data_IF_867656303925
#
_entry.id   IF_867656303925
#
_cell.length_a   1.000
_cell.length_b   1.000
_cell.length_c   1.000
_cell.angle_alpha   90.00
_cell.angle_beta   90.00
_cell.angle_gamma   90.00
#
_symmetry.space_group_name_H-M   'P 1'
#
loop_
_entity.id
_entity.type
_entity.pdbx_description
1 polymer ?
#
# COMPACT_ATOMS: atom_id res chain seq x y z
N UNK A 1 -36.84 -11.28 -47.98
CA UNK A 1 -36.98 -13.18 -48.20
C UNK A 1 -38.05 -13.39 -49.15
N UNK A 2 -37.69 -13.99 -50.38
CA UNK A 2 -38.31 -13.93 -51.40
C UNK A 2 -39.37 -14.94 -51.32
N UNK A 3 -40.77 -15.06 -52.66
CA UNK A 3 -41.96 -16.04 -52.35
C UNK A 3 -41.32 -17.51 -52.16
N UNK A 4 -40.45 -17.58 -52.93
CA UNK A 4 -40.25 -19.64 -52.79
C UNK A 4 -39.65 -19.57 -51.24
N UNK A 5 -39.50 -18.92 -50.29
CA UNK A 5 -38.86 -19.37 -48.79
C UNK A 5 -40.45 -19.64 -48.04
N UNK A 6 -41.12 -18.71 -48.67
CA UNK A 6 -43.02 -18.66 -47.85
C UNK A 6 -43.77 -19.90 -48.21
N UNK A 7 -43.49 -20.23 -49.59
CA UNK A 7 -44.20 -21.45 -50.25
C UNK A 7 -43.15 -22.90 -49.87
N UNK A 8 -42.20 -22.99 -49.28
CA UNK A 8 -41.61 -23.98 -48.49
C UNK A 8 -42.02 -24.18 -46.91
N UNK A 9 -42.23 -23.24 -46.33
CA UNK A 9 -43.13 -23.11 -44.90
C UNK A 9 -44.58 -23.57 -44.78
N UNK A 10 -44.74 -23.14 -45.45
CA UNK A 10 -45.98 -23.48 -45.48
C UNK A 10 -46.77 -24.57 -46.07
N UNK A 11 -46.02 -25.43 -46.71
CA UNK A 11 -46.45 -27.00 -47.25
C UNK A 11 -45.55 -27.76 -45.87
N UNK A 12 -44.73 -27.52 -45.07
CA UNK A 12 -44.49 -28.14 -43.79
C UNK A 12 -45.54 -28.42 -43.04
N UNK A 13 -46.48 -28.97 -43.53
CA UNK A 13 -47.86 -29.07 -42.61
C UNK A 13 -47.48 -30.62 -41.79
N UNK A 14 -47.48 -30.39 -40.79
CA UNK A 14 -47.18 -32.05 -40.01
C UNK A 14 -47.99 -33.32 -40.33
N UNK A 15 -49.25 -32.55 -41.17
CA UNK A 15 -50.31 -33.37 -41.46
C UNK A 15 -50.08 -34.32 -42.32
N UNK A 16 -49.32 -33.72 -43.67
CA UNK A 16 -49.10 -34.55 -44.45
C UNK A 16 -47.70 -35.87 -44.94
N UNK A 17 -47.11 -35.44 -43.77
CA UNK A 17 -45.66 -36.05 -43.22
C UNK A 17 -46.01 -37.79 -43.53
N UNK A 18 -45.08 -38.51 -43.77
CA UNK A 18 -45.17 -39.88 -43.97
C UNK A 18 -44.88 -40.28 -42.03
N UNK A 19 -45.63 -41.46 -41.71
CA UNK A 19 -45.32 -41.84 -40.15
C UNK A 19 -43.89 -41.65 -40.03
N UNK A 20 -42.99 -42.49 -40.28
CA UNK A 20 -41.99 -42.64 -40.29
C UNK A 20 -40.96 -41.10 -40.28
N UNK A 21 -41.00 -40.33 -40.93
CA UNK A 21 -40.80 -38.93 -40.61
C UNK A 21 -41.18 -38.30 -39.47
N UNK A 22 -42.47 -38.44 -38.88
CA UNK A 22 -43.09 -37.98 -37.62
C UNK A 22 -42.34 -38.30 -36.75
N UNK A 23 -41.95 -39.91 -36.52
CA UNK A 23 -41.48 -40.77 -35.34
C UNK A 23 -39.73 -40.13 -35.46
N UNK A 24 -39.16 -39.96 -36.07
CA UNK A 24 -38.05 -39.59 -36.21
C UNK A 24 -38.04 -38.36 -36.06
N UNK A 25 -38.95 -37.13 -36.37
CA UNK A 25 -39.13 -35.95 -35.55
C UNK A 25 -39.06 -36.15 -33.83
N UNK A 26 -40.15 -36.67 -33.53
CA UNK A 26 -40.43 -36.75 -32.31
C UNK A 26 -39.26 -37.06 -31.76
N UNK A 27 -38.08 -38.45 -32.07
CA UNK A 27 -36.96 -38.43 -31.55
C UNK A 27 -35.91 -37.55 -30.95
N UNK A 28 -35.88 -36.72 -32.85
CA UNK A 28 -35.11 -35.19 -32.96
C UNK A 28 -35.55 -34.31 -31.50
N UNK A 29 -36.40 -34.12 -31.70
CA UNK A 29 -37.30 -33.19 -30.34
C UNK A 29 -36.66 -33.86 -29.11
N UNK A 30 -37.07 -34.82 -28.60
CA UNK A 30 -36.92 -35.29 -27.17
C UNK A 30 -35.42 -35.78 -26.82
N UNK A 31 -34.41 -36.01 -28.17
CA UNK A 31 -33.11 -35.72 -27.90
C UNK A 31 -32.62 -34.03 -27.65
N UNK A 32 -33.01 -33.22 -28.42
CA UNK A 32 -32.50 -31.86 -28.32
C UNK A 32 -33.20 -31.54 -26.85
N UNK A 33 -34.50 -31.90 -26.44
CA UNK A 33 -35.19 -31.58 -25.03
C UNK A 33 -33.67 -31.53 -24.21
N UNK A 34 -34.18 -33.43 -24.13
CA UNK A 34 -32.71 -33.80 -23.09
C UNK A 34 -31.25 -33.34 -22.92
N UNK A 35 -31.00 -33.06 -24.21
CA UNK A 35 -29.80 -31.92 -23.73
C UNK A 35 -29.81 -30.99 -23.73
N UNK A 36 -30.70 -30.19 -23.57
CA UNK A 36 -31.15 -28.79 -23.35
C UNK A 36 -31.27 -29.20 -21.90
N UNK A 37 -31.99 -30.26 -21.03
CA UNK A 37 -31.65 -30.41 -19.32
C UNK A 37 -30.76 -30.16 -19.04
N UNK A 38 -29.73 -31.51 -19.94
CA UNK A 38 -28.55 -31.42 -19.22
C UNK A 38 -27.74 -30.29 -19.24
N UNK A 39 -27.87 -29.83 -20.35
CA UNK A 39 -27.34 -28.62 -20.29
C UNK A 39 -27.57 -27.24 -19.38
N UNK A 40 -28.99 -26.93 -18.95
CA UNK A 40 -28.83 -26.49 -18.10
C UNK A 40 -28.59 -26.86 -16.28
N UNK A 41 -28.49 -28.02 -16.41
CA UNK A 41 -27.90 -28.40 -14.83
C UNK A 41 -26.72 -28.59 -14.88
N UNK A 42 -26.39 -28.82 -16.00
CA UNK A 42 -24.71 -28.94 -15.89
C UNK A 42 -23.66 -27.93 -15.80
N UNK A 43 -24.50 -26.19 -16.70
CA UNK A 43 -23.74 -25.71 -16.20
C UNK A 43 -23.88 -24.64 -14.79
N UNK A 44 -25.36 -25.08 -14.41
CA UNK A 44 -25.84 -24.52 -12.64
C UNK A 44 -24.35 -25.27 -12.39
N UNK A 45 -24.60 -26.82 -11.92
CA UNK A 45 -23.25 -27.57 -11.72
C UNK A 45 -21.94 -27.13 -11.92
N UNK A 46 -21.46 -26.94 -12.86
CA UNK A 46 -20.24 -26.20 -13.37
C UNK A 46 -20.00 -24.15 -12.67
N UNK A 47 -21.30 -23.77 -13.11
CA UNK A 47 -21.14 -22.36 -11.99
C UNK A 47 -20.65 -22.47 -10.53
N UNK A 48 -21.48 -23.72 -9.95
CA UNK A 48 -21.33 -23.50 -8.73
C UNK A 48 -19.77 -23.86 -8.48
N UNK A 49 -19.10 -24.95 -9.22
CA UNK A 49 -18.22 -26.21 -8.75
C UNK A 49 -16.88 -24.60 -9.38
N UNK A 50 -17.00 -23.54 -10.08
CA UNK A 50 -16.20 -22.52 -10.23
C UNK A 50 -15.80 -21.86 -9.52
N UNK A 51 -17.29 -21.18 -9.27
CA UNK A 51 -17.50 -20.08 -7.89
C UNK A 51 -16.53 -20.68 -6.10
N UNK A 52 -16.95 -22.04 -6.03
CA UNK A 52 -16.83 -22.68 -4.63
C UNK A 52 -14.92 -22.84 -5.23
N UNK A 53 -14.23 -23.32 -6.48
CA UNK A 53 -12.73 -23.33 -6.38
C UNK A 53 -12.24 -22.32 -6.61
N UNK A 54 -12.90 -21.64 -7.25
CA UNK A 54 -11.89 -19.73 -6.87
C UNK A 54 -12.30 -19.14 -5.26
N UNK A 55 -13.01 -19.60 -5.04
CA UNK A 55 -13.54 -19.00 -3.23
C UNK A 55 -12.11 -19.67 -2.73
N UNK A 56 -12.29 -21.19 -2.67
CA UNK A 56 -11.19 -22.22 -1.91
C UNK A 56 -10.01 -21.28 -2.29
N UNK A 57 -9.26 -20.72 -3.49
CA UNK A 57 -8.22 -20.57 -3.95
C UNK A 57 -7.77 -18.68 -3.69
N UNK A 58 -8.47 -18.69 -3.26
CA UNK A 58 -8.15 -16.98 -3.29
C UNK A 58 -8.39 -16.97 -1.68
N UNK A 59 -9.31 -17.88 -0.79
CA UNK A 59 -9.15 -17.74 1.24
C UNK A 59 -7.90 -18.50 1.01
N UNK A 60 -7.27 -19.50 0.17
CA UNK A 60 -5.77 -19.76 0.66
C UNK A 60 -4.63 -19.32 0.46
N UNK A 61 -4.96 -18.58 -0.99
CA UNK A 61 -3.81 -17.31 -0.97
C UNK A 61 -3.62 -16.31 -0.02
N UNK A 62 -4.78 -15.74 0.19
CA UNK A 62 -4.78 -14.63 0.91
C UNK A 62 -4.70 -14.93 2.97
N UNK A 63 -4.80 -16.24 2.81
CA UNK A 63 -4.36 -16.57 4.42
C UNK A 63 -2.86 -17.27 4.19
N UNK A 64 -2.48 -17.49 3.24
CA UNK A 64 -0.96 -18.04 3.20
C UNK A 64 -0.08 -16.53 3.34
N UNK A 65 -0.59 -15.36 2.78
CA UNK A 65 -0.26 -13.91 2.63
C UNK A 65 0.08 -13.18 4.34
N UNK A 66 -1.33 -13.84 4.46
CA UNK A 66 -1.64 -13.32 6.07
C UNK A 66 -0.60 -13.19 6.59
N UNK A 67 -0.33 -14.96 6.77
CA UNK A 67 0.90 -15.94 7.64
C UNK A 67 2.26 -15.10 7.18
N UNK A 68 2.32 -14.81 6.09
CA UNK A 68 3.31 -14.10 5.25
C UNK A 68 3.97 -12.64 6.01
N UNK A 69 2.93 -11.89 6.12
CA UNK A 69 3.03 -10.88 6.54
C UNK A 69 3.18 -10.48 8.46
N UNK A 70 2.63 -11.73 8.91
CA UNK A 70 2.53 -11.61 10.38
C UNK A 70 3.97 -11.78 10.59
N UNK A 71 4.68 -13.46 9.62
CA UNK A 71 5.75 -13.69 10.42
C UNK A 71 6.61 -12.59 9.76
N UNK A 72 7.09 -11.98 8.86
CA UNK A 72 7.82 -10.95 8.12
C UNK A 72 7.76 -9.27 9.20
N UNK A 73 6.73 -9.35 9.75
CA UNK A 73 6.79 -8.32 10.72
C UNK A 73 6.95 -8.35 12.09
N UNK A 74 6.42 -9.81 12.42
CA UNK A 74 7.30 -9.83 13.74
C UNK A 74 8.78 -10.30 13.51
N UNK A 75 9.52 -10.92 12.33
CA UNK A 75 11.14 -10.79 12.07
C UNK A 75 11.54 -9.72 12.24
N UNK A 76 10.84 -8.19 11.87
CA UNK A 76 11.55 -7.21 11.54
C UNK A 76 11.47 -6.67 12.70
N UNK A 77 10.44 -6.53 13.62
CA UNK A 77 10.37 -6.38 15.15
C UNK A 77 11.19 -6.64 16.08
N UNK A 78 11.50 -7.93 15.83
CA UNK A 78 12.97 -8.49 16.41
C UNK A 78 14.39 -8.30 16.08
N UNK A 79 14.34 -7.72 14.43
CA UNK A 79 15.79 -7.34 13.73
C UNK A 79 15.92 -5.92 14.27
N UNK A 80 14.86 -4.88 14.32
CA UNK A 80 14.86 -3.52 14.88
C UNK A 80 15.44 -3.84 16.37
N UNK A 81 14.96 -4.61 17.06
CA UNK A 81 15.80 -4.85 18.80
C UNK A 81 17.30 -5.20 18.87
N UNK A 82 17.53 -6.20 17.66
CA UNK A 82 18.76 -6.45 17.32
C UNK A 82 19.82 -5.39 16.78
N UNK A 83 19.17 -4.57 15.97
CA UNK A 83 19.82 -3.07 15.51
C UNK A 83 20.09 -2.57 16.91
N UNK A 84 19.22 -2.43 17.75
CA UNK A 84 19.56 -1.16 18.98
C UNK A 84 20.59 -2.02 19.60
N UNK A 85 20.85 -2.71 20.07
CA UNK A 85 21.84 -3.50 20.86
C UNK A 85 22.81 -2.17 21.64
N UNK A 86 23.48 -2.57 22.84
CA UNK A 86 23.98 -1.74 23.50
C UNK A 86 24.64 -0.64 22.77
N UNK A 87 25.70 -1.38 22.10
CA UNK A 87 26.79 -0.77 21.41
C UNK A 87 25.97 0.07 20.75
N UNK A 88 25.08 0.02 19.88
CA UNK A 88 24.26 0.67 18.75
C UNK A 88 24.00 1.89 19.42
N UNK A 89 23.22 1.57 21.09
CA UNK A 89 22.62 2.30 22.00
C UNK A 89 23.32 3.72 21.86
N UNK A 90 25.17 3.05 22.18
CA UNK A 90 26.10 3.80 22.87
C UNK A 90 26.75 4.84 21.88
N UNK A 91 26.99 4.01 20.40
CA UNK A 91 26.92 5.25 19.28
C UNK A 91 26.27 6.07 19.32
N UNK A 92 24.68 5.61 19.69
CA UNK A 92 23.59 6.77 19.20
C UNK A 92 23.46 7.78 20.82
N UNK A 93 24.08 7.76 22.03
CA UNK A 93 24.75 8.84 22.96
C UNK A 93 25.74 9.37 22.19
N UNK A 94 26.66 8.97 21.76
CA UNK A 94 27.81 9.93 20.71
C UNK A 94 27.03 10.71 20.00
N UNK A 95 26.47 10.01 18.78
CA UNK A 95 25.97 10.83 17.88
C UNK A 95 25.17 12.06 18.40
N UNK A 96 24.23 11.76 19.49
CA UNK A 96 23.54 12.80 19.79
C UNK A 96 24.39 14.00 20.72
N UNK A 97 25.33 13.79 21.76
CA UNK A 97 26.82 14.82 21.84
C UNK A 97 27.22 15.69 20.88
N UNK A 98 27.49 14.86 19.50
CA UNK A 98 27.86 15.55 18.50
C UNK A 98 27.19 16.62 17.92
N UNK A 99 25.67 16.05 17.70
CA UNK A 99 24.42 17.24 17.11
C UNK A 99 24.36 18.45 18.02
N UNK A 100 24.07 18.56 19.14
CA UNK A 100 24.49 19.27 20.20
C UNK A 100 25.86 20.28 20.60
N UNK A 101 27.28 19.18 20.18
CA UNK A 101 28.38 20.02 19.91
C UNK A 101 28.53 20.92 18.88
N UNK A 102 27.72 20.60 17.42
CA UNK A 102 27.87 21.00 16.46
C UNK A 102 28.17 22.38 16.27
N UNK A 103 27.31 23.29 16.93
CA UNK A 103 27.67 24.88 16.77
C UNK A 103 29.20 25.15 17.52
N UNK A 104 30.03 24.50 18.36
CA UNK A 104 31.18 24.47 18.70
C UNK A 104 32.34 23.70 17.52
N UNK A 105 31.98 22.67 16.90
CA UNK A 105 32.65 21.84 16.14
C UNK A 105 32.88 22.84 14.77
N UNK A 106 31.54 23.39 14.63
CA UNK A 106 31.64 24.71 13.37
C UNK A 106 31.37 25.54 13.41
N UNK A 107 31.93 26.16 14.44
CA UNK A 107 31.68 27.41 14.73
C UNK A 107 31.25 28.70 13.93
N UNK A 108 32.32 28.79 12.40
CA UNK A 108 32.24 29.75 11.52
C UNK A 108 31.34 29.22 10.62
N UNK A 109 30.04 28.55 10.88
CA UNK A 109 28.55 28.02 10.25
C UNK A 109 27.41 28.89 10.99
N UNK A 110 28.12 29.39 12.39
CA UNK A 110 27.40 30.00 12.91
C UNK A 110 27.05 31.56 13.11
N UNK A 111 27.83 32.19 12.86
CA UNK A 111 27.99 33.38 12.47
C UNK A 111 26.40 34.11 11.41
N UNK A 112 26.84 35.40 11.68
CA UNK A 112 24.93 35.66 11.33
C UNK A 112 25.28 35.91 9.57
N UNK A 113 26.54 36.39 8.82
CA UNK A 113 26.72 35.63 7.53
C UNK A 113 26.20 34.84 6.99
N UNK A 114 27.16 34.12 7.54
CA UNK A 114 26.92 32.53 6.98
C UNK A 114 25.53 32.48 7.23
N UNK A 115 24.82 32.09 8.49
CA UNK A 115 23.50 31.84 8.88
C UNK A 115 22.00 32.18 8.12
N UNK A 116 22.49 33.97 7.50
CA UNK A 116 21.88 34.48 5.84
C UNK A 116 21.90 33.99 5.25
N UNK A 117 23.23 33.34 4.89
CA UNK A 117 23.30 33.04 3.55
C UNK A 117 22.75 31.53 3.22
N UNK A 118 22.98 30.62 4.73
CA UNK A 118 21.98 29.63 4.85
C UNK A 118 20.60 29.68 4.29
N UNK A 119 20.55 30.54 5.20
CA UNK A 119 18.28 30.64 5.17
C UNK A 119 18.09 30.67 3.47
N UNK A 120 18.65 31.93 2.85
CA UNK A 120 18.33 32.16 1.31
C UNK A 120 18.49 30.70 0.81
N UNK A 121 19.74 29.94 1.14
CA UNK A 121 19.80 28.83 0.36
C UNK A 121 18.83 27.43 0.38
N UNK A 122 18.47 27.64 1.58
CA UNK A 122 17.70 26.37 2.18
C UNK A 122 16.13 27.14 1.88
N UNK A 123 15.89 28.61 1.88
CA UNK A 123 14.47 28.71 1.63
C UNK A 123 14.14 28.41 -0.06
N UNK A 124 15.30 28.78 -1.03
CA UNK A 124 15.44 28.41 -2.59
C UNK A 124 15.14 26.76 -2.72
N UNK A 125 16.11 26.27 -1.80
CA UNK A 125 15.74 24.52 -1.70
C UNK A 125 13.77 24.01 -1.49
N UNK A 126 13.55 24.70 -0.44
CA UNK A 126 12.45 24.02 -0.21
C UNK A 126 11.33 24.53 -1.11
N UNK A 127 11.16 25.94 -1.46
CA UNK A 127 10.38 26.10 -2.54
C UNK A 127 10.62 25.63 -3.76
N UNK A 128 11.36 25.19 -4.45
CA UNK A 128 12.31 24.50 -5.84
C UNK A 128 11.87 22.90 -5.55
N UNK A 129 12.32 22.50 -4.44
CA UNK A 129 12.75 21.12 -4.63
C UNK A 129 11.89 20.24 -3.67
N UNK A 130 11.37 21.03 -2.89
CA UNK A 130 10.06 20.36 -1.82
C UNK A 130 8.92 20.89 -1.91
N UNK A 131 8.62 21.97 -1.41
CA UNK A 131 6.90 22.71 -2.13
C UNK A 131 6.52 22.85 -3.53
N UNK A 132 7.75 22.76 -4.45
CA UNK A 132 7.45 22.28 -5.80
C UNK A 132 6.88 21.10 -5.88
N UNK A 133 6.99 20.54 -5.32
CA UNK A 133 6.54 18.66 -5.90
C UNK A 133 5.89 18.56 -4.98
N UNK A 134 5.66 19.14 -4.07
CA UNK A 134 4.00 18.88 -3.20
C UNK A 134 2.66 19.39 -4.01
N UNK A 135 2.23 17.73 -4.76
CA UNK A 135 0.81 18.28 -5.51
C UNK A 135 -0.46 18.59 -4.88
N UNK A 136 -0.22 18.71 -3.06
CA UNK A 136 -1.55 18.71 -2.59
C UNK A 136 -1.12 19.20 -1.14
N UNK A 137 -2.15 20.22 -1.13
CA UNK A 137 -1.99 20.96 0.68
C UNK A 137 -0.79 21.17 0.79
N UNK A 138 -0.10 21.84 -0.35
CA UNK A 138 0.80 22.45 -0.59
C UNK A 138 1.26 23.70 0.29
N UNK A 139 2.26 23.72 1.27
CA UNK A 139 2.59 24.44 2.71
C UNK A 139 3.23 25.73 1.90
N UNK A 140 2.38 26.90 2.81
CA UNK A 140 3.57 28.25 2.47
C UNK A 140 4.76 28.34 3.42
N UNK A 141 6.25 28.89 3.19
CA UNK A 141 7.45 28.43 2.96
C UNK A 141 7.58 28.98 4.63
N UNK A 142 6.53 29.82 5.23
CA UNK A 142 6.79 29.94 6.97
C UNK A 142 6.11 28.55 7.60
N UNK A 143 4.98 28.06 7.04
CA UNK A 143 4.75 27.46 7.86
C UNK A 143 5.30 26.26 8.19
N UNK A 144 6.89 25.52 7.62
CA UNK A 144 7.49 24.35 7.26
C UNK A 144 9.12 25.06 7.65
N UNK A 145 9.51 26.25 7.32
CA UNK A 145 10.29 26.72 7.30
C UNK A 145 11.26 26.74 9.35
N UNK A 146 12.26 26.28 9.15
CA UNK A 146 13.41 26.20 10.38
C UNK A 146 13.64 27.41 10.45
N UNK A 147 13.83 27.25 11.97
CA UNK A 147 13.18 28.77 12.39
C UNK A 147 15.34 28.97 13.00
N UNK A 148 15.27 27.92 13.97
CA UNK A 148 16.45 27.66 15.09
C UNK A 148 17.70 28.04 13.54
N UNK A 149 18.82 28.52 14.63
CA UNK A 149 19.98 28.43 13.69
C UNK A 149 20.73 26.81 13.85
N UNK A 150 20.82 26.14 14.91
CA UNK A 150 20.72 24.93 14.53
C UNK A 150 20.49 24.22 13.73
N UNK A 151 18.57 24.36 13.19
CA UNK A 151 18.11 23.58 12.28
C UNK A 151 18.90 24.29 10.71
N UNK A 152 19.00 25.44 10.66
CA UNK A 152 19.61 25.67 9.59
C UNK A 152 20.77 25.77 9.28
N UNK A 153 21.73 25.44 10.09
CA UNK A 153 23.19 25.01 9.80
C UNK A 153 23.32 23.38 10.17
N UNK A 154 22.14 22.32 10.15
CA UNK A 154 22.17 21.18 10.01
C UNK A 154 21.39 20.54 8.89
N UNK A 155 20.48 21.47 8.80
CA UNK A 155 19.72 21.20 7.15
C UNK A 155 20.57 21.46 5.87
N UNK A 156 21.19 22.81 6.15
CA UNK A 156 22.27 23.35 4.65
C UNK A 156 23.04 22.24 4.41
N UNK A 157 23.40 21.26 5.43
CA UNK A 157 24.72 20.50 5.22
C UNK A 157 24.10 19.56 4.84
N UNK A 158 22.91 19.18 5.48
CA UNK A 158 22.22 17.20 4.91
C UNK A 158 21.10 17.59 4.40
N UNK A 159 20.55 18.48 3.69
CA UNK A 159 19.60 18.45 3.31
C UNK A 159 20.07 19.16 1.53
N UNK A 160 20.40 20.29 2.05
CA UNK A 160 20.92 21.22 0.52
C UNK A 160 22.06 20.90 -0.02
N UNK A 161 23.17 20.30 1.07
CA UNK A 161 24.35 20.22 0.19
C UNK A 161 24.71 18.83 0.15
N UNK A 162 24.03 18.14 -0.06
CA UNK A 162 23.87 16.83 0.13
C UNK A 162 23.79 16.46 -1.58
N UNK A 163 24.88 15.45 -1.51
CA UNK A 163 24.95 15.25 -3.30
C UNK A 163 23.71 14.44 -3.96
N UNK A 164 23.18 13.76 -3.10
CA UNK A 164 22.38 13.00 -3.63
C UNK A 164 20.94 13.91 -4.17
N UNK A 165 19.68 13.37 -4.87
CA UNK A 165 18.66 14.18 -4.76
C UNK A 165 17.75 13.59 -3.93
N UNK A 166 16.47 14.35 -3.96
CA UNK A 166 15.52 14.03 -2.73
C UNK A 166 14.98 12.06 -2.93
N UNK A 167 14.41 11.86 -2.00
CA UNK A 167 14.32 10.20 -2.08
C UNK A 167 15.66 9.10 -1.80
N UNK A 168 16.91 9.68 -2.09
CA UNK A 168 18.31 9.12 -2.09
C UNK A 168 19.30 9.42 -1.39
N UNK A 169 18.38 10.67 -0.38
CA UNK A 169 19.86 11.05 0.43
C UNK A 169 20.22 10.67 1.43
N UNK A 170 19.39 9.55 1.58
CA UNK A 170 20.35 8.17 2.72
C UNK A 170 21.63 7.67 1.97
N UNK A 171 21.99 7.91 1.21
CA UNK A 171 23.35 7.32 0.30
C UNK A 171 24.35 8.39 0.74
N UNK A 172 24.21 9.31 1.50
CA UNK A 172 25.32 9.91 2.22
C UNK A 172 25.61 9.71 3.23
N UNK A 173 26.91 8.75 3.49
CA UNK A 173 27.29 7.81 4.80
C UNK A 173 28.27 9.03 5.31
N UNK A 174 29.09 9.35 4.62
CA UNK A 174 30.50 10.72 5.30
C UNK A 174 30.58 12.18 4.48
N UNK A 175 30.49 12.88 5.24
CA UNK A 175 30.99 14.84 4.75
C UNK A 175 32.37 14.45 4.86
N UNK A 176 32.70 14.13 6.00
CA UNK A 176 33.92 14.66 6.00
C UNK A 176 34.26 15.95 6.49
N UNK A 177 33.52 16.69 7.55
CA UNK A 177 33.68 17.97 7.85
C UNK A 177 34.09 18.12 9.00
N UNK A 178 34.53 17.12 9.69
CA UNK A 178 35.50 17.20 10.52
C UNK A 178 34.39 17.42 12.28
N UNK A 179 33.29 17.28 11.92
CA UNK A 179 33.12 17.65 13.42
C UNK A 179 32.65 16.08 13.82
N UNK A 180 32.55 16.29 15.39
CA UNK A 180 32.18 14.80 16.32
C UNK A 180 30.54 14.10 15.25
N UNK A 181 29.77 15.29 15.10
CA UNK A 181 28.71 14.65 14.61
C UNK A 181 28.77 13.43 13.66
N UNK A 182 29.62 13.98 12.22
CA UNK A 182 29.67 13.32 11.35
C UNK A 182 30.55 11.77 11.43
N UNK A 183 31.49 12.17 12.23
CA UNK A 183 31.98 10.50 12.46
C UNK A 183 30.79 9.49 13.02
N UNK A 184 30.57 9.66 14.05
CA UNK A 184 29.28 8.95 14.45
C UNK A 184 28.03 8.53 13.66
N UNK A 185 27.55 9.93 12.76
CA UNK A 185 27.04 9.85 11.56
C UNK A 185 27.20 8.45 10.90
N UNK A 186 28.15 8.47 10.62
CA UNK A 186 28.98 7.49 9.13
C UNK A 186 28.72 6.05 9.59
N UNK A 187 29.22 5.80 10.94
CA UNK A 187 29.17 4.25 11.71
C UNK A 187 27.30 4.30 11.56
N UNK A 188 25.99 5.13 12.09
CA UNK A 188 25.08 4.74 11.58
C UNK A 188 24.14 4.71 10.56
N UNK A 189 24.50 5.84 9.98
CA UNK A 189 23.93 5.73 8.75
C UNK A 189 24.29 4.55 8.14
N UNK A 190 25.51 4.15 8.11
CA UNK A 190 25.44 2.71 7.03
C UNK A 190 24.77 1.60 7.73
N UNK A 191 24.65 1.68 9.06
CA UNK A 191 23.93 0.34 9.43
C UNK A 191 22.23 0.30 9.11
N UNK A 192 21.94 1.77 9.66
CA UNK A 192 20.53 1.90 9.17
C UNK A 192 20.11 1.98 8.10
N UNK A 193 20.82 2.54 6.75
CA UNK A 193 20.59 1.74 5.31
C UNK A 193 20.72 0.69 5.02
N UNK A 194 21.52 -0.05 5.78
CA UNK A 194 21.05 -1.50 5.27
C UNK A 194 20.48 -2.13 5.81
N UNK A 195 19.54 -1.89 6.83
CA UNK A 195 18.29 -2.36 7.61
C UNK A 195 17.46 -1.94 6.67
N UNK A 196 17.41 -0.56 6.20
CA UNK A 196 16.22 0.02 5.26
C UNK A 196 16.22 -0.91 4.01
N UNK A 197 17.02 -1.08 3.24
CA UNK A 197 17.52 -2.34 2.27
C UNK A 197 16.95 -4.14 2.40
N UNK A 198 17.78 -4.51 3.87
CA UNK A 198 16.97 -5.50 3.57
C UNK A 198 15.47 -5.88 4.17
N UNK A 199 15.30 -4.84 5.27
CA UNK A 199 13.75 -4.63 5.55
C UNK A 199 12.84 -3.76 4.89
N UNK A 200 12.82 -3.21 4.16
CA UNK A 200 11.88 -1.93 3.15
C UNK A 200 11.57 -1.20 4.22
N UNK A 201 11.90 -1.07 5.46
CA UNK A 201 11.17 0.45 5.85
C UNK A 201 11.64 1.78 5.74
N UNK A 202 10.74 2.03 5.38
CA UNK A 202 10.96 4.16 4.71
C UNK A 202 12.23 4.93 4.85
N UNK A 203 12.30 4.83 6.54
CA UNK A 203 12.98 5.70 7.18
C UNK A 203 12.69 5.81 8.76
N UNK A 204 14.13 6.09 9.25
CA UNK A 204 14.36 5.72 11.07
C UNK A 204 14.97 7.41 11.45
N UNK A 205 14.50 7.77 12.38
CA UNK A 205 14.21 9.28 13.31
C UNK A 205 15.01 8.98 14.40
N UNK A 206 15.49 9.59 15.37
CA UNK A 206 16.12 9.63 16.55
C UNK A 206 16.06 10.51 16.92
N UNK A 207 15.28 10.74 18.27
CA UNK A 207 14.92 12.01 19.04
C UNK A 207 15.20 11.90 20.55
N UNK A 208 15.68 12.93 20.80
CA UNK A 208 16.26 13.63 21.99
C UNK A 208 15.07 13.58 23.05
N UNK A 209 14.89 12.87 24.24
CA UNK A 209 14.15 12.76 24.69
C UNK A 209 13.46 14.27 26.08
N UNK A 210 14.88 14.98 26.38
CA UNK A 210 14.89 15.79 26.71
C UNK A 210 14.24 17.36 26.37
N UNK A 211 15.14 17.48 25.15
CA UNK A 211 14.79 18.55 24.04
C UNK A 211 13.33 18.37 23.23
N UNK A 212 13.36 17.29 22.73
CA UNK A 212 12.19 16.80 21.44
C UNK A 212 12.99 17.28 20.14
N UNK A 213 14.17 17.11 20.18
CA UNK A 213 15.00 17.25 19.00
C UNK A 213 15.47 15.65 18.08
N UNK A 214 14.76 16.09 17.12
CA UNK A 214 15.29 15.08 15.88
C UNK A 214 16.86 15.47 15.31
N UNK A 215 17.24 14.43 16.10
CA UNK A 215 18.86 15.13 16.03
C UNK A 215 19.56 14.09 14.73
N UNK A 216 18.51 13.06 14.16
CA UNK A 216 19.07 12.03 13.29
C UNK A 216 17.71 12.06 12.88
N UNK A 217 17.96 11.58 11.15
CA UNK A 217 16.85 11.22 10.14
C UNK A 217 17.64 10.39 8.97
N UNK A 218 17.32 9.36 8.32
CA UNK A 218 17.92 8.47 7.98
C UNK A 218 17.91 8.74 6.17
N UNK A 219 16.57 9.43 5.81
CA UNK A 219 16.28 10.24 4.43
C UNK A 219 17.07 11.71 4.67
N UNK A 220 16.78 12.29 5.83
CA UNK A 220 17.44 13.80 5.48
C UNK A 220 16.08 14.40 4.61
N UNK A 221 14.85 14.24 5.12
CA UNK A 221 13.73 15.32 4.72
C UNK A 221 13.76 16.38 6.02
N UNK A 222 12.48 16.97 5.18
CA UNK A 222 12.60 18.58 5.95
C UNK A 222 12.30 18.07 7.89
N UNK A 223 11.84 17.05 8.37
CA UNK A 223 11.93 16.91 9.70
C UNK A 223 12.94 16.52 10.57
N UNK A 224 14.21 16.62 9.93
CA UNK A 224 15.52 16.32 10.25
C UNK A 224 16.15 17.93 11.07
N UNK A 225 16.25 17.66 12.12
CA UNK A 225 16.94 18.36 13.49
C UNK A 225 15.96 19.63 13.64
N UNK A 226 14.46 19.29 12.93
CA UNK A 226 13.88 20.26 14.23
C UNK A 226 13.08 20.18 15.49
N UNK A 227 12.29 20.08 16.20
CA UNK A 227 11.74 20.26 17.25
C UNK A 227 10.12 19.25 17.74
N UNK A 228 10.36 18.21 17.88
CA UNK A 228 8.71 17.45 17.91
C UNK A 228 7.41 18.34 18.87
N UNK A 229 8.50 18.76 20.18
CA UNK A 229 7.83 19.56 21.56
C UNK A 229 7.55 20.91 20.78
N UNK A 230 8.02 21.43 20.10
CA UNK A 230 7.89 23.32 19.76
C UNK A 230 7.81 23.41 18.31
N UNK A 231 8.75 22.48 17.41
CA UNK A 231 8.84 22.91 15.86
C UNK A 231 7.39 22.62 15.35
N UNK A 232 8.02 22.89 14.02
CA UNK A 232 7.04 22.75 12.90
C UNK A 232 6.00 21.48 12.42
N UNK A 233 6.71 20.17 13.46
CA UNK A 233 5.99 19.07 13.29
C UNK A 233 5.24 18.65 14.64
N UNK A 234 5.56 19.52 15.43
CA UNK A 234 4.93 19.34 17.14
C UNK A 234 3.69 18.47 16.98
N UNK A 235 2.66 19.27 16.16
CA UNK A 235 1.72 18.50 15.90
C UNK A 235 1.20 17.07 15.13
N UNK A 236 2.29 16.48 14.49
CA UNK A 236 2.17 15.02 13.91
C UNK A 236 2.00 13.75 14.40
N UNK A 237 1.57 12.66 13.85
CA UNK A 237 1.44 11.18 14.25
C UNK A 237 2.95 10.80 15.13
N UNK A 238 4.35 11.36 14.25
CA UNK A 238 5.31 10.85 14.84
C UNK A 238 5.67 11.63 16.19
N UNK A 239 5.38 12.70 16.66
CA UNK A 239 5.89 13.59 17.78
C UNK A 239 4.76 12.58 18.81
N UNK A 240 3.82 12.68 18.65
CA UNK A 240 2.90 11.31 19.29
C UNK A 240 3.05 10.14 20.11
N UNK A 241 3.43 9.51 18.90
CA UNK A 241 4.17 8.00 18.47
C UNK A 241 5.35 8.29 19.72
N UNK A 242 6.51 9.17 19.72
CA UNK A 242 7.60 9.51 20.08
C UNK A 242 7.13 9.99 21.62
N UNK A 243 6.31 10.42 21.70
CA UNK A 243 5.55 11.32 23.30
C UNK A 243 5.24 9.51 24.11
N UNK A 244 4.50 9.22 23.26
CA UNK A 244 3.97 7.60 24.13
C UNK A 244 5.08 6.70 24.91
N UNK A 245 6.25 6.46 23.71
CA UNK A 245 7.25 5.54 23.78
C UNK A 245 8.16 6.32 24.94
N UNK A 246 8.24 7.72 24.64
CA UNK A 246 8.95 8.61 25.90
C UNK A 246 8.41 8.57 27.77
N UNK A 247 7.03 8.39 27.68
CA UNK A 247 6.41 7.88 28.80
C UNK A 247 6.15 6.74 29.37
N UNK A 248 6.85 6.03 28.85
CA UNK A 248 6.56 4.63 29.25
C UNK A 248 7.78 4.67 30.41
N UNK A 249 7.09 3.81 31.73
CA UNK A 249 7.54 3.65 32.71
C UNK A 249 8.33 2.42 33.15
N UNK A 250 8.05 1.62 31.96
CA UNK A 250 8.78 0.20 31.93
C UNK A 250 9.64 0.32 31.66
N UNK A 251 10.44 -0.88 31.73
CA UNK A 251 12.25 -1.21 32.03
C UNK A 251 12.56 -1.83 30.78
N UNK A 252 11.31 -2.40 30.56
CA UNK A 252 11.09 -3.24 28.91
C UNK A 252 11.03 -2.37 27.62
N UNK A 253 12.09 -2.68 26.71
CA UNK A 253 12.21 -2.17 25.52
C UNK A 253 10.73 -2.39 24.90
N UNK A 254 9.43 -1.81 25.01
CA UNK A 254 8.31 -2.23 24.21
C UNK A 254 8.19 -0.87 22.90
N UNK A 255 7.70 -2.15 22.32
CA UNK A 255 7.20 -0.72 20.97
C UNK A 255 5.67 -0.26 21.06
N UNK A 256 5.77 1.38 20.83
CA UNK A 256 4.67 2.08 20.15
C UNK A 256 3.97 2.20 19.03
N UNK A 257 2.96 2.36 18.50
CA UNK A 257 2.87 2.43 17.16
C UNK A 257 1.74 3.62 17.07
N UNK A 258 2.03 4.03 15.69
CA UNK A 258 0.65 4.99 15.13
C UNK A 258 -0.13 4.37 13.55
N UNK A 259 -0.80 4.84 13.78
CA UNK A 259 -2.02 4.34 12.14
C UNK A 259 -1.50 5.06 11.13
N UNK A 260 -1.36 4.52 9.55
CA UNK A 260 -1.39 5.60 8.91
C UNK A 260 -1.87 6.85 8.83
N UNK A 261 -1.08 8.11 8.40
CA UNK A 261 -1.54 9.18 8.70
C UNK A 261 -0.28 10.33 7.66
N UNK A 262 -1.55 10.94 6.98
CA UNK A 262 -0.41 12.40 6.46
C UNK A 262 0.86 12.88 6.73
N UNK A 263 1.40 12.82 5.96
CA UNK A 263 2.98 13.40 6.73
C UNK A 263 3.84 14.06 6.06
N UNK A 264 3.70 15.84 6.00
CA UNK A 264 4.21 16.58 4.85
C UNK A 264 5.54 16.39 4.61
N UNK A 265 6.39 16.18 5.58
CA UNK A 265 7.88 15.71 5.71
C UNK A 265 7.98 14.83 3.90
N UNK A 266 7.04 13.96 4.10
CA UNK A 266 7.40 12.67 3.24
C UNK A 266 5.96 12.68 2.01
N UNK A 267 6.15 14.46 1.38
CA UNK A 267 5.51 15.07 0.62
C UNK A 267 3.96 14.48 0.82
N UNK A 268 3.29 14.65 1.84
CA UNK A 268 1.81 14.47 1.92
C UNK A 268 1.60 12.51 2.06
N UNK A 269 2.79 11.91 2.12
CA UNK A 269 1.83 10.81 1.78
C UNK A 269 1.65 9.94 3.12
N UNK A 270 0.55 8.97 3.58
CA UNK A 270 0.12 7.88 4.74
C UNK A 270 1.66 7.27 4.96
N UNK A 271 2.05 7.54 6.55
CA UNK A 271 3.07 7.08 6.95
C UNK A 271 2.70 6.45 8.65
N UNK A 272 3.08 5.12 8.81
CA UNK A 272 2.39 4.12 10.23
C UNK A 272 4.17 4.59 11.13
N UNK A 273 3.80 4.94 12.14
CA UNK A 273 5.22 4.71 13.07
C UNK A 273 5.33 3.71 13.84
N UNK A 274 6.46 2.82 14.40
CA UNK A 274 7.06 2.37 15.67
C UNK A 274 7.89 3.26 15.94
N UNK A 275 7.21 3.07 17.57
CA UNK A 275 8.78 4.54 18.37
C UNK A 275 9.21 2.42 19.52
N UNK A 276 10.33 2.75 19.83
CA UNK A 276 11.14 2.02 20.51
C UNK A 276 11.97 3.10 21.61
N UNK A 277 11.94 3.25 22.35
CA UNK A 277 12.67 3.97 23.55
C UNK A 277 14.51 2.96 23.73
N UNK A 278 15.13 4.06 23.56
CA UNK A 278 16.82 3.39 23.82
C UNK A 278 17.19 3.14 24.95
N UNK A 279 17.31 2.29 25.72
CA UNK A 279 17.94 2.33 27.26
C UNK A 279 18.70 2.15 27.44
N UNK A 280 19.97 2.48 27.71
CA UNK A 280 21.17 2.03 28.09
C UNK A 280 21.21 2.62 29.52
N UNK A 281 22.32 1.64 30.74
CA UNK A 281 22.60 1.09 31.96
C UNK A 281 21.25 1.98 32.46
N UNK A 282 20.04 1.80 32.34
CA UNK A 282 18.44 2.57 32.78
C UNK A 282 18.31 3.79 32.93
N UNK A 283 18.97 4.62 31.43
CA UNK A 283 18.93 5.76 31.92
C UNK A 283 18.28 5.22 29.78
N UNK A 284 17.12 6.47 29.70
CA UNK A 284 16.78 6.88 28.32
C UNK A 284 17.49 7.50 27.86
N UNK A 285 18.36 6.92 26.65
CA UNK A 285 19.02 8.07 26.18
C UNK A 285 18.37 8.61 24.76
N UNK A 286 17.02 7.82 24.09
CA UNK A 286 16.55 8.81 22.91
C UNK A 286 15.40 7.72 22.57
N UNK A 287 14.86 8.11 21.57
CA UNK A 287 13.55 7.37 21.03
C UNK A 287 14.12 7.23 19.89
N UNK A 288 14.14 5.91 19.43
CA UNK A 288 13.73 5.22 17.75
C UNK A 288 12.56 5.46 17.33
N UNK A 289 12.31 6.30 16.07
CA UNK A 289 11.21 6.23 15.55
C UNK A 289 11.46 5.37 14.23
N UNK A 290 10.82 4.46 13.71
CA UNK A 290 10.67 3.82 12.49
C UNK A 290 9.60 4.17 11.59
N UNK A 291 9.62 4.52 10.45
CA UNK A 291 8.58 4.83 9.69
C UNK A 291 8.36 3.82 8.50
N UNK A 292 6.75 3.53 8.76
CA UNK A 292 6.18 2.75 7.50
C UNK A 292 5.15 3.34 6.54
N UNK A 293 5.76 3.28 5.54
CA UNK A 293 4.99 3.46 4.19
C UNK A 293 4.04 2.14 3.56
N UNK A 294 3.07 2.64 3.04
CA UNK A 294 2.42 1.31 2.68
C UNK A 294 3.68 0.26 1.42
N UNK A 295 4.36 1.09 0.85
CA UNK A 295 5.77 0.46 -0.04
C UNK A 295 6.02 -1.04 0.90
N UNK A 296 6.10 -0.80 1.92
CA UNK A 296 6.52 -2.30 3.34
C UNK A 296 5.89 -2.85 2.93
N UNK A 297 4.30 -3.02 2.98
CA UNK A 297 3.46 -4.31 3.33
C UNK A 297 3.06 -4.45 1.62
N UNK A 298 3.16 -3.48 0.68
CA UNK A 298 3.08 -3.87 -0.37
C UNK A 298 4.19 -5.32 -1.21
N UNK A 299 5.34 -5.03 -0.78
CA UNK A 299 6.31 -5.71 -0.98
C UNK A 299 6.49 -6.91 -0.59
N UNK A 300 5.51 -7.29 0.46
CA UNK A 300 5.42 -8.38 1.04
C UNK A 300 4.16 -9.44 0.31
N UNK A 301 2.82 -8.43 -0.04
CA UNK A 301 1.54 -9.10 -0.07
C UNK A 301 1.61 -9.34 -1.60
N UNK A 302 2.59 -8.34 -2.17
CA UNK A 302 2.35 -8.59 -3.70
C UNK A 302 2.51 -9.76 -4.36
N UNK A 303 1.77 -10.18 -5.29
CA UNK A 303 2.00 -11.56 -6.19
C UNK A 303 1.80 -11.61 -7.50
N UNK A 304 3.34 -11.54 -8.32
CA UNK A 304 2.63 -11.31 -9.43
C UNK A 304 2.24 -12.39 -10.12
N UNK A 305 1.98 -13.81 -9.85
CA UNK A 305 1.44 -14.71 -10.66
C UNK A 305 -0.10 -14.62 -10.68
N UNK A 306 -0.52 -13.87 -8.95
CA UNK A 306 -2.33 -13.69 -8.77
C UNK A 306 -2.60 -12.36 -9.89
N UNK A 307 -1.71 -11.48 -10.37
CA UNK A 307 -2.20 -10.51 -10.95
C UNK A 307 -2.15 -10.37 -12.82
N UNK A 308 -1.11 -11.51 -12.50
CA UNK A 308 -0.96 -11.75 -14.46
C UNK A 308 -1.93 -13.10 -15.19
N UNK A 309 -2.69 -13.71 -14.10
CA UNK A 309 -3.64 -14.81 -14.37
C UNK A 309 -4.79 -15.07 -14.47
N UNK A 310 -4.75 -13.46 -12.66
CA UNK A 310 -6.31 -13.22 -12.39
C UNK A 310 -6.99 -11.75 -12.37
N UNK A 311 -7.77 -11.69 -13.19
CA UNK A 311 -8.55 -10.08 -14.07
C UNK A 311 -9.00 -8.96 -12.99
N UNK A 312 -8.17 -8.22 -12.45
CA UNK A 312 -8.40 -7.55 -11.41
C UNK A 312 -8.31 -8.24 -10.19
N UNK A 313 -7.51 -9.54 -9.95
CA UNK A 313 -7.47 -9.62 -8.61
C UNK A 313 -6.07 -9.26 -7.76
N UNK A 314 -6.42 -8.99 -6.28
CA UNK A 314 -5.56 -8.40 -5.92
C UNK A 314 -5.44 -8.72 -3.93
N UNK A 315 -4.04 -8.72 -3.60
CA UNK A 315 -4.47 -8.32 -2.21
C UNK A 315 -4.26 -7.06 -1.46
N UNK A 316 -5.03 -7.45 -0.70
CA UNK A 316 -4.20 -5.49 0.26
C UNK A 316 -4.95 -5.76 1.81
N UNK A 317 -4.90 -4.87 2.58
CA UNK A 317 -4.78 -4.52 3.95
C UNK A 317 -5.94 -3.55 4.10
N UNK A 318 -7.45 -3.94 5.03
CA UNK A 318 -8.32 -2.63 5.84
C UNK A 318 -8.26 -2.77 7.03
N UNK A 319 -8.69 -1.42 7.00
CA UNK A 319 -9.53 -1.37 8.63
C UNK A 319 -10.53 -1.53 8.80
N UNK A 320 -11.10 -0.84 9.79
CA UNK A 320 -12.57 -1.70 10.57
C UNK A 320 -13.43 -0.54 9.73
N UNK A 321 -12.95 0.61 8.74
CA UNK A 321 -13.97 1.31 7.93
C UNK A 321 -13.77 0.77 6.53
N UNK A 322 -13.45 -0.21 6.15
CA UNK A 322 -13.42 -1.01 5.00
C UNK A 322 -12.28 -0.48 3.73
N UNK A 323 -11.33 0.34 4.86
CA UNK A 323 -10.28 1.28 3.43
C UNK A 323 -9.24 0.52 3.38
N UNK A 324 -8.72 0.48 2.15
CA UNK A 324 -7.46 0.13 1.69
C UNK A 324 -6.81 0.71 2.44
N UNK A 325 -5.25 -0.07 2.96
CA UNK A 325 -3.82 0.51 3.70
C UNK A 325 -2.53 0.69 2.74
N UNK A 326 -3.48 -0.20 1.62
CA UNK A 326 -2.42 -0.66 0.56
C UNK A 326 -2.75 0.41 -1.54
N UNK A 327 -2.03 0.78 -2.14
CA UNK A 327 -1.93 1.20 -3.53
C UNK A 327 -2.39 0.44 -4.17
N UNK A 328 -3.53 0.30 -5.04
CA UNK A 328 -3.80 -0.42 -6.45
C UNK A 328 -2.40 -0.08 -6.98
N UNK A 329 -2.34 -1.12 -7.83
CA UNK A 329 -1.63 -1.21 -9.21
C UNK A 329 -1.84 -0.44 -10.22
N UNK A 330 -2.86 0.17 -10.46
CA UNK A 330 -3.53 1.16 -11.34
C UNK A 330 -3.39 2.43 -10.61
N UNK A 331 -3.07 2.44 -10.12
CA UNK A 331 -2.45 3.83 -9.04
C UNK A 331 -1.01 4.04 -9.36
N UNK A 332 0.21 3.10 -9.17
CA UNK A 332 1.27 3.34 -9.21
C UNK A 332 1.29 2.94 -10.93
N UNK A 333 0.22 2.81 -11.88
CA UNK A 333 0.64 2.57 -13.59
C UNK A 333 0.33 3.81 -14.02
N UNK A 334 -1.08 4.60 -13.74
CA UNK A 334 -1.70 5.59 -14.46
C UNK A 334 -2.57 6.96 -13.39
N UNK A 335 -1.36 7.24 -12.35
CA UNK A 335 -2.10 7.98 -11.76
C UNK A 335 -2.99 9.32 -11.74
N UNK A 336 -2.50 9.85 -13.13
CA UNK A 336 -3.57 10.97 -13.33
C UNK A 336 -4.88 10.70 -13.92
N UNK A 337 -5.08 9.25 -14.69
CA UNK A 337 -5.89 8.84 -15.42
C UNK A 337 -7.15 8.10 -14.04
N UNK A 338 -6.24 7.48 -12.95
CA UNK A 338 -6.84 7.00 -12.32
C UNK A 338 -7.80 8.41 -10.83
N UNK A 339 -7.19 9.43 -10.55
CA UNK A 339 -7.59 10.35 -10.51
C UNK A 339 -8.53 11.09 -11.17
N UNK A 340 -8.18 11.16 -12.57
CA UNK A 340 -9.57 11.04 -13.23
C UNK A 340 -10.72 10.46 -13.31
N UNK A 341 -10.57 9.24 -13.20
CA UNK A 341 -11.71 8.31 -12.77
C UNK A 341 -12.51 8.62 -11.44
N UNK A 342 -11.46 9.01 -10.71
CA UNK A 342 -12.66 8.93 -8.99
C UNK A 342 -13.24 10.49 -9.68
N UNK A 343 -13.22 10.97 -9.86
CA UNK A 343 -13.90 12.90 -10.29
C UNK A 343 -14.91 12.36 -11.11
N UNK A 344 -14.87 11.56 -12.31
CA UNK A 344 -16.06 11.68 -12.79
C UNK A 344 -17.01 10.70 -12.48
N UNK A 345 -16.55 9.39 -11.26
CA UNK A 345 -17.55 8.46 -10.80
C UNK A 345 -18.09 9.42 -9.40
N UNK A 346 -18.05 10.55 -9.64
CA UNK A 346 -18.79 11.73 -8.40
C UNK A 346 -18.20 11.67 -7.05
N UNK A 347 -17.28 10.82 -6.75
CA UNK A 347 -16.13 10.85 -6.02
C UNK A 347 -15.61 12.42 -5.41
N UNK A 348 -16.66 13.44 -5.43
CA UNK A 348 -16.50 14.61 -4.63
C UNK A 348 -16.17 15.22 -3.58
N UNK A 349 -15.28 13.88 -3.03
CA UNK A 349 -14.09 14.18 -1.96
C UNK A 349 -13.35 14.71 -2.58
N UNK A 350 -12.73 16.09 -2.33
CA UNK A 350 -11.50 16.66 -2.28
C UNK A 350 -10.15 15.94 -1.88
N UNK A 351 -10.42 15.41 -0.70
CA UNK A 351 -9.16 14.43 -0.10
C UNK A 351 -9.05 13.05 -1.27
N UNK A 352 -10.18 12.79 -1.59
CA UNK A 352 -10.24 11.15 -2.52
C UNK A 352 -9.58 11.35 -3.82
N UNK A 353 -10.39 12.71 -4.36
CA UNK A 353 -9.86 13.04 -5.80
C UNK A 353 -7.72 13.50 -5.88
N UNK A 354 -7.53 13.97 -4.60
CA UNK A 354 -6.26 14.73 -4.24
C UNK A 354 -5.23 13.49 -3.90
N UNK A 355 -5.44 12.65 -3.24
CA UNK A 355 -4.29 11.48 -2.62
C UNK A 355 -4.45 10.44 -4.00
N UNK A 356 -5.58 10.38 -4.51
CA UNK A 356 -5.42 10.00 -5.92
C UNK A 356 -3.87 10.18 -6.90
N UNK A 357 -3.39 11.18 -7.02
CA UNK A 357 -2.51 12.23 -6.86
C UNK A 357 -1.12 11.80 -6.86
N UNK A 358 -1.15 11.41 -5.76
CA UNK A 358 0.39 11.47 -5.39
C UNK A 358 0.33 10.02 -4.99
N UNK A 359 -0.14 8.75 -5.57
CA UNK A 359 -0.20 7.63 -5.22
C UNK A 359 -0.11 6.66 -4.22
N UNK A 360 -1.40 7.35 -3.17
CA UNK A 360 -1.61 7.49 -1.86
C UNK A 360 -3.36 7.08 -2.03
N UNK A 361 -3.91 5.97 -2.37
CA UNK A 361 -5.37 5.61 -2.14
C UNK A 361 -5.23 4.76 -1.02
N UNK A 362 -4.12 4.42 -0.34
CA UNK A 362 -4.24 3.82 1.27
C UNK A 362 -4.79 5.16 2.18
N UNK A 363 -5.47 4.63 2.87
CA UNK A 363 -6.42 5.33 3.90
C UNK A 363 -7.29 6.21 3.59
N UNK A 364 -7.89 5.76 2.14
CA UNK A 364 -8.85 6.92 1.57
C UNK A 364 -9.74 6.43 0.51
N UNK A 365 -9.21 4.76 -0.02
CA UNK A 365 -10.85 4.65 -0.52
C UNK A 365 -10.65 2.56 0.15
N UNK A 366 -11.87 2.76 -0.20
CA UNK A 366 -12.38 1.28 0.82
C UNK A 366 -13.13 0.66 -0.96
N UNK A 367 -13.66 -0.59 -0.37
CA UNK A 367 -14.96 -1.18 -0.94
C UNK A 367 -16.28 -0.88 -0.08
N UNK A 368 -17.07 -1.28 -0.13
CA UNK A 368 -18.67 -1.37 0.09
C UNK A 368 -18.89 -2.58 0.19
N UNK A 369 -19.16 -3.16 1.36
CA UNK A 369 -20.06 -4.77 1.54
C UNK A 369 -21.37 -5.05 0.96
N UNK A 370 -21.67 -5.81 0.17
CA UNK A 370 -22.90 -6.24 -0.46
C UNK A 370 -23.97 -6.50 0.65
N UNK A 371 -25.11 -6.11 0.62
CA UNK A 371 -26.72 -6.42 1.55
C UNK A 371 -26.69 -8.01 1.63
N UNK A 372 -26.34 -8.60 0.25
CA UNK A 372 -27.16 -9.77 0.23
C UNK A 372 -26.06 -10.64 0.51
N UNK A 373 -25.41 -11.14 1.68
CA UNK A 373 -24.32 -12.11 2.22
C UNK A 373 -25.00 -13.61 2.59
N UNK A 374 -25.06 -14.43 1.18
CA UNK A 374 -24.92 -15.77 1.60
C UNK A 374 -23.94 -16.73 2.00
N UNK A 375 -24.50 -17.29 3.37
CA UNK A 375 -23.46 -17.82 4.23
C UNK A 375 -22.31 -18.47 3.80
N UNK A 376 -22.78 -19.03 2.62
CA UNK A 376 -21.77 -20.31 2.05
C UNK A 376 -21.18 -19.26 0.39
N UNK A 377 -21.40 -18.37 0.01
CA UNK A 377 -20.49 -17.80 -1.21
C UNK A 377 -19.22 -16.84 -0.77
N UNK A 378 -18.85 -16.63 -1.22
CA UNK A 378 -17.50 -15.28 -1.71
C UNK A 378 -18.05 -14.18 -1.43
N UNK A 379 -17.79 -13.50 -0.28
CA UNK A 379 -18.77 -12.13 0.19
C UNK A 379 -18.81 -11.31 -1.53
N UNK A 380 -19.68 -10.77 -1.88
CA UNK A 380 -19.71 -9.34 -2.71
C UNK A 380 -19.45 -8.32 -2.00
N UNK A 381 -18.70 -7.55 -3.20
CA UNK A 381 -18.52 -5.71 -2.93
C UNK A 381 -18.57 -5.10 -3.98
N UNK A 382 -18.84 -3.85 -3.85
CA UNK A 382 -18.46 -3.03 -4.44
C UNK A 382 -17.03 -1.66 -4.28
N UNK A 383 -16.03 -2.03 -5.61
CA UNK A 383 -15.07 -0.99 -4.97
C UNK A 383 -15.45 0.49 -5.33
N UNK A 384 -14.51 1.58 -4.81
CA UNK A 384 -14.60 2.50 -5.20
C UNK A 384 -14.64 2.48 -6.55
N UNK A 385 -14.20 1.68 -7.31
CA UNK A 385 -14.87 2.01 -8.58
C UNK A 385 -15.97 1.42 -9.10
N UNK A 386 -16.81 1.00 -8.65
CA UNK A 386 -18.22 0.46 -9.00
C UNK A 386 -17.84 -0.95 -9.67
N UNK A 387 -16.76 -1.54 -9.50
CA UNK A 387 -16.45 -2.66 -9.74
C UNK A 387 -17.09 -3.53 -8.78
N UNK A 388 -18.18 -4.56 -9.16
CA UNK A 388 -18.11 -5.66 -8.55
C UNK A 388 -17.24 -6.56 -8.63
N UNK A 389 -17.02 -6.87 -6.64
CA UNK A 389 -15.62 -8.14 -6.50
C UNK A 389 -16.62 -9.01 -5.43
N UNK A 390 -15.62 -9.81 -5.65
CA UNK A 390 -15.49 -11.40 -4.88
C UNK A 390 -14.32 -11.49 -4.05
N UNK A 391 -14.68 -11.25 -2.58
CA UNK A 391 -13.19 -11.06 -1.84
C UNK A 391 -13.80 -12.43 -0.53
N UNK A 392 -12.44 -12.25 0.61
CA UNK A 392 -12.32 -12.92 1.04
C UNK A 392 -11.30 -11.86 2.01
N UNK A 393 -11.79 -11.93 3.31
CA UNK A 393 -11.32 -10.59 4.50
C UNK A 393 -11.23 -11.65 5.62
N UNK A 394 -10.05 -11.72 6.30
CA UNK A 394 -9.05 -12.28 6.94
C UNK A 394 -8.76 -11.43 8.35
N UNK A 395 -8.40 -11.47 9.17
CA UNK A 395 -8.30 -10.58 10.75
C UNK A 395 -6.72 -11.00 10.56
N UNK A 396 -5.69 -9.93 10.52
CA UNK A 396 -4.18 -9.79 10.84
C UNK A 396 -4.16 -9.66 12.24
N UNK A 397 -2.95 -10.42 13.04
CA UNK A 397 -2.40 -10.57 13.79
C UNK A 397 -0.81 -9.72 14.23
N UNK A 398 -0.83 -8.24 13.47
CA UNK A 398 0.46 -7.91 13.88
C UNK A 398 0.14 -6.31 15.11
N UNK A 399 1.37 -6.32 15.74
CA UNK A 399 0.72 -5.71 16.93
C UNK A 399 1.20 -4.12 16.36
N UNK A 400 -0.08 -3.36 17.12
CA UNK A 400 -0.06 -1.84 16.67
C UNK A 400 -0.85 -1.27 15.46
N UNK A 401 -1.68 -2.47 14.60
CA UNK A 401 -2.46 -2.31 13.69
C UNK A 401 -3.52 -3.04 13.99
N UNK A 402 -4.71 -2.47 13.87
CA UNK A 402 -6.25 -3.55 13.66
C UNK A 402 -6.45 -3.56 12.41
N UNK A 403 -5.76 -4.56 11.64
CA UNK A 403 -6.10 -4.87 9.82
C UNK A 403 -6.72 -6.16 9.50
N UNK A 404 -7.22 -6.26 8.81
CA UNK A 404 -7.61 -7.25 8.36
C UNK A 404 -7.04 -7.62 6.80
N UNK A 405 -6.42 -8.52 6.75
CA UNK A 405 -6.16 -8.78 5.05
C UNK A 405 -7.21 -9.21 4.15
N UNK A 406 -7.62 -8.75 2.89
CA UNK A 406 -8.34 -8.40 2.13
C UNK A 406 -7.58 -8.80 0.48
N UNK A 407 -7.93 -10.30 0.12
CA UNK A 407 -7.81 -10.88 -0.73
C UNK A 407 -9.46 -10.59 -2.07
N UNK A 408 -9.27 -10.11 -3.22
CA UNK A 408 -10.45 -9.88 -4.02
C UNK A 408 -9.90 -10.17 -4.79
N UNK A 409 -11.30 -10.44 -6.39
CA UNK A 409 -11.35 -10.45 -7.56
C UNK A 409 -12.55 -9.80 -8.43
N UNK A 410 -12.50 -9.24 -9.73
CA UNK A 410 -13.43 -8.96 -10.29
C UNK A 410 -14.39 -9.77 -11.09
N UNK A 411 -16.17 -9.93 -10.80
CA UNK A 411 -16.42 -10.43 -11.22
C UNK A 411 -16.24 -11.27 -12.95
N UNK A 412 -15.56 -10.12 -13.54
CA UNK A 412 -15.82 -10.20 -14.80
C UNK A 412 -15.06 -11.49 -14.87
N UNK A 413 -13.67 -11.56 -14.14
CA UNK A 413 -12.37 -12.81 -14.49
C UNK A 413 -13.42 -14.28 -14.40
N UNK A 414 -14.67 -14.30 -13.12
CA UNK A 414 -15.77 -15.12 -12.95
C UNK A 414 -16.54 -15.67 -14.57
N UNK A 415 -17.25 -14.85 -14.86
CA UNK A 415 -18.31 -14.33 -16.02
C UNK A 415 -17.41 -15.09 -17.45
N UNK A 416 -16.12 -14.48 -17.30
CA UNK A 416 -14.99 -14.84 -18.43
C UNK A 416 -14.85 -16.61 -18.39
N UNK A 417 -14.17 -17.36 -17.32
CA UNK A 417 -14.61 -18.79 -17.36
C UNK A 417 -15.62 -19.08 -17.82
N UNK A 418 -16.83 -18.77 -17.38
CA UNK A 418 -17.91 -19.36 -18.07
C UNK A 418 -18.21 -18.97 -18.86
N UNK A 419 -18.15 -18.08 -19.52
CA UNK A 419 -18.11 -17.50 -21.25
C UNK A 419 -17.47 -18.67 -21.87
N UNK A 420 -16.11 -18.83 -21.44
CA UNK A 420 -15.60 -20.44 -22.42
C UNK A 420 -15.66 -21.51 -21.71
N UNK A 421 -16.43 -21.83 -20.86
CA UNK A 421 -16.53 -22.64 -20.77
C UNK A 421 -18.21 -23.14 -21.58
N UNK A 422 -19.34 -21.95 -21.38
CA UNK A 422 -19.92 -22.25 -22.54
C UNK A 422 -19.58 -22.45 -24.06
N UNK A 423 -19.31 -21.73 -24.39
CA UNK A 423 -18.32 -21.61 -25.89
C UNK A 423 -18.04 -23.50 -26.45
N UNK A 424 -17.11 -23.95 -25.14
CA UNK A 424 -16.62 -25.43 -25.45
C UNK A 424 -17.85 -26.21 -25.79
N UNK A 425 -18.68 -25.82 -24.56
CA UNK A 425 -20.17 -26.97 -24.53
C UNK A 425 -20.86 -26.83 -25.77
N UNK A 426 -21.12 -25.74 -26.41
CA UNK A 426 -21.99 -25.56 -27.42
C UNK A 426 -21.09 -26.12 -28.64
N UNK A 427 -20.15 -25.63 -28.72
CA UNK A 427 -19.17 -26.50 -29.64
C UNK A 427 -19.20 -28.04 -30.29
N UNK A 428 -18.99 -28.59 -28.58
CA UNK A 428 -19.39 -30.13 -28.37
C UNK A 428 -20.94 -30.49 -29.01
N UNK A 429 -22.11 -29.60 -28.52
CA UNK A 429 -23.21 -29.84 -29.40
C UNK A 429 -22.72 -29.82 -30.80
N UNK A 430 -22.65 -28.60 -31.14
CA UNK A 430 -23.08 -28.70 -32.71
C UNK A 430 -22.52 -29.97 -33.77
N UNK A 431 -21.21 -30.44 -32.95
CA UNK A 431 -20.06 -31.57 -33.17
C UNK A 431 -21.47 -32.46 -33.30
N UNK A 432 -21.92 -33.11 -32.39
CA UNK A 432 -22.72 -34.24 -32.00
C UNK A 432 -23.82 -33.80 -32.82
N UNK A 433 -24.37 -32.77 -33.06
CA UNK A 433 -26.10 -32.91 -33.40
C UNK A 433 -25.29 -33.27 -35.17
N UNK A 434 -24.30 -32.86 -35.69
CA UNK A 434 -23.48 -32.92 -37.00
C UNK A 434 -23.35 -34.88 -37.26
N UNK A 435 -23.04 -35.28 -36.39
CA UNK A 435 -22.71 -36.28 -36.35
C UNK A 435 -24.02 -37.19 -36.40
N UNK A 436 -25.08 -37.00 -35.69
CA UNK A 436 -26.55 -37.17 -35.47
C UNK A 436 -27.06 -37.32 -37.09
N UNK A 437 -26.60 -36.40 -37.82
CA UNK A 437 -26.73 -35.77 -39.22
C UNK A 437 -26.81 -37.07 -40.09
N UNK A 438 -25.60 -37.41 -39.74
CA UNK A 438 -24.60 -38.46 -40.90
C UNK A 438 -25.05 -40.15 -40.46
N UNK A 439 -25.53 -40.19 -39.48
CA UNK A 439 -25.97 -41.64 -39.25
C UNK A 439 -27.62 -41.77 -39.08
#
# INVERSE_FOLDING_TARGET
MSERQETFFTRLSLKNLRIGIKLNLLVYILLIVSFVVISIFGFSILNNHLKRSTAKELEQLTFHKKLLLEDEYDEVLSEIKTLFSDEMISNVSELKSGYFNYSSDKWSMFDADSLAKFRKLLSNYYLDEFIGKINWSKPELEEIFPERDQEIAMQYTYLFKNKWPAGEKEKLVLLEDGSSYDLYHSFIQSNFRDFKRIHGINNIYLVDGASGDVFYNLNKNIAFATNLYSGKFKSSEISKTFQEALAATDTEARFFYSDFSFFLPEYNKPMAYIALPLILYNEKVAVAVIELGSEFFENILFDEWLVQHWEGASINLIDNDNKFKLNELQQYAEPEKYAQTLIKKGIRNKTLSQAAKIGGGANIIGFKESSDQKKFELKTGTTAFNHEILYVNLPLQIKGFDYQVLGYSTVNYHKNLLRTAKSKILLVYIVLLVLATFT
#
